data_IF_560281772293
#
_entry.id   IF_560281772293
#
_cell.length_a   1.000
_cell.length_b   1.000
_cell.length_c   1.000
_cell.angle_alpha   90.00
_cell.angle_beta   90.00
_cell.angle_gamma   90.00
#
_symmetry.space_group_name_H-M   'P 1'
#
loop_
_entity.id
_entity.type
_entity.pdbx_description
1 polymer ?
#
# COMPACT_ATOMS: atom_id res chain seq x y z
N UNK A 1 -14.33 -16.77 -73.00
CA UNK A 1 -12.80 -16.84 -72.83
C UNK A 1 -12.21 -17.02 -71.42
N UNK A 2 -12.97 -18.13 -70.93
CA UNK A 2 -13.14 -19.13 -70.70
C UNK A 2 -12.54 -19.79 -69.78
N UNK A 3 -13.17 -20.08 -68.50
CA UNK A 3 -13.36 -21.29 -68.42
C UNK A 3 -12.45 -22.69 -67.70
N UNK A 4 -12.01 -22.82 -66.41
CA UNK A 4 -12.99 -23.83 -65.88
C UNK A 4 -12.34 -24.10 -64.47
N UNK A 5 -12.43 -24.86 -63.49
CA UNK A 5 -13.59 -25.14 -63.01
C UNK A 5 -13.14 -26.47 -61.59
N UNK A 6 -13.92 -26.11 -60.61
CA UNK A 6 -14.25 -27.06 -59.92
C UNK A 6 -14.13 -28.07 -59.38
N UNK A 7 -14.00 -28.63 -57.92
CA UNK A 7 -14.90 -29.79 -57.21
C UNK A 7 -14.41 -30.43 -56.66
N UNK A 8 -14.54 -30.61 -54.69
CA UNK A 8 -14.37 -31.93 -54.22
C UNK A 8 -16.01 -32.52 -54.38
N UNK A 9 -15.67 -33.89 -54.08
CA UNK A 9 -16.66 -33.76 -52.99
C UNK A 9 -16.19 -35.33 -52.16
N UNK A 10 -16.62 -35.50 -50.90
CA UNK A 10 -16.32 -36.94 -49.69
C UNK A 10 -16.94 -38.39 -50.31
N UNK A 11 -16.35 -39.34 -49.66
CA UNK A 11 -17.37 -40.41 -49.23
C UNK A 11 -16.52 -41.11 -48.52
N UNK A 12 -17.05 -41.69 -47.47
CA UNK A 12 -17.34 -42.88 -46.71
C UNK A 12 -17.22 -43.71 -46.72
N UNK A 13 -16.20 -44.55 -46.03
CA UNK A 13 -17.18 -46.42 -45.14
C UNK A 13 -16.20 -46.90 -44.37
N UNK A 14 -16.60 -47.52 -43.33
CA UNK A 14 -16.76 -48.74 -42.28
C UNK A 14 -15.81 -49.63 -42.87
N UNK A 15 -15.15 -50.12 -41.74
CA UNK A 15 -14.95 -51.64 -41.47
C UNK A 15 -14.13 -51.76 -40.24
N UNK A 16 -14.66 -52.58 -38.84
CA UNK A 16 -14.18 -53.35 -37.98
C UNK A 16 -13.97 -54.72 -38.50
N UNK A 17 -13.24 -55.64 -38.25
CA UNK A 17 -13.42 -56.39 -36.64
C UNK A 17 -11.78 -56.89 -36.03
N UNK A 18 -12.23 -56.57 -34.57
CA UNK A 18 -12.09 -57.45 -33.76
C UNK A 18 -10.92 -58.75 -33.70
N UNK A 19 -10.08 -58.39 -32.39
CA UNK A 19 -9.89 -60.02 -31.75
C UNK A 19 -8.88 -59.66 -30.55
N UNK A 20 -9.81 -59.07 -29.15
CA UNK A 20 -9.01 -60.25 -28.13
C UNK A 20 -7.91 -60.69 -27.61
N UNK A 21 -7.51 -59.80 -26.18
CA UNK A 21 -7.81 -59.86 -24.92
C UNK A 21 -6.88 -61.41 -24.89
N UNK A 22 -6.22 -61.65 -23.51
CA UNK A 22 -6.17 -60.93 -22.06
C UNK A 22 -5.25 -60.09 -21.39
N UNK A 23 -4.96 -59.36 -20.52
CA UNK A 23 -4.32 -59.38 -19.40
C UNK A 23 -5.40 -60.39 -18.07
N UNK A 24 -4.22 -61.00 -17.48
CA UNK A 24 -4.67 -61.21 -15.98
C UNK A 24 -3.98 -61.11 -15.14
N UNK A 25 -4.40 -60.33 -13.81
CA UNK A 25 -4.32 -60.11 -12.64
C UNK A 25 -3.67 -60.37 -11.89
N UNK A 26 -3.44 -59.46 -10.91
CA UNK A 26 -3.83 -59.03 -9.47
C UNK A 26 -3.79 -60.13 -8.34
N UNK A 27 -3.35 -60.14 -7.08
CA UNK A 27 -3.45 -60.15 -6.09
C UNK A 27 -2.96 -59.72 -5.28
N UNK A 28 -3.34 -58.95 -4.01
CA UNK A 28 -3.04 -57.73 -3.02
C UNK A 28 -3.28 -58.50 -1.59
N UNK A 29 -3.52 -58.42 -0.73
CA UNK A 29 -2.43 -57.19 0.38
C UNK A 29 -2.33 -57.82 1.63
N UNK A 30 -1.25 -57.06 2.35
CA UNK A 30 -1.46 -57.18 3.65
C UNK A 30 -0.36 -57.20 4.58
N UNK A 31 0.19 -56.50 6.14
CA UNK A 31 1.02 -57.21 7.05
C UNK A 31 1.77 -56.08 7.38
N UNK A 32 1.58 -54.84 7.96
CA UNK A 32 1.51 -54.68 9.27
C UNK A 32 3.36 -54.93 10.11
N UNK A 33 3.76 -53.74 10.93
CA UNK A 33 4.70 -53.51 11.53
C UNK A 33 5.08 -52.18 12.20
N UNK A 34 3.91 -51.95 13.25
CA UNK A 34 5.03 -50.86 14.24
C UNK A 34 5.71 -52.03 14.99
N UNK A 35 6.74 -50.60 15.61
CA UNK A 35 7.37 -51.18 16.92
C UNK A 35 7.01 -49.52 17.44
N UNK A 36 6.90 -50.15 19.25
CA UNK A 36 6.32 -49.03 20.01
C UNK A 36 7.98 -48.62 21.05
N UNK A 37 7.74 -47.42 21.77
CA UNK A 37 8.48 -47.12 22.40
C UNK A 37 9.33 -47.75 23.41
N UNK A 38 10.47 -47.23 24.24
CA UNK A 38 10.96 -47.76 25.68
C UNK A 38 9.65 -47.01 26.20
N UNK A 39 9.30 -46.97 27.35
CA UNK A 39 8.86 -46.78 28.50
C UNK A 39 9.68 -47.43 29.81
N UNK A 40 9.72 -46.20 30.79
CA UNK A 40 10.31 -45.78 32.03
C UNK A 40 10.04 -44.72 32.54
N UNK A 41 9.29 -44.82 33.29
CA UNK A 41 8.39 -44.59 34.57
C UNK A 41 9.49 -44.09 35.48
N UNK A 42 9.39 -43.77 36.68
CA UNK A 42 7.89 -43.07 37.04
C UNK A 42 7.83 -42.34 38.19
N UNK A 43 6.86 -41.50 38.77
CA UNK A 43 7.07 -41.14 40.16
C UNK A 43 7.15 -39.08 39.98
N UNK A 44 6.21 -38.43 39.81
CA UNK A 44 5.51 -37.56 40.79
C UNK A 44 5.04 -38.06 42.09
N UNK A 45 4.87 -36.79 42.96
CA UNK A 45 3.96 -35.69 42.80
C UNK A 45 4.25 -34.32 43.14
N UNK A 46 3.63 -33.69 42.98
CA UNK A 46 2.92 -32.59 43.87
C UNK A 46 3.30 -30.95 43.32
N UNK A 47 1.98 -30.14 42.91
CA UNK A 47 1.79 -28.87 43.61
C UNK A 47 2.72 -28.11 43.94
N UNK A 48 3.25 -26.61 42.79
CA UNK A 48 3.02 -25.34 43.46
C UNK A 48 2.59 -24.59 42.49
N UNK A 49 2.21 -23.49 42.62
CA UNK A 49 1.40 -22.56 41.50
C UNK A 49 2.50 -21.48 41.56
N UNK A 50 2.63 -20.65 40.66
CA UNK A 50 3.40 -19.18 40.91
C UNK A 50 2.78 -18.21 41.54
N UNK A 51 2.67 -17.78 42.55
CA UNK A 51 2.45 -16.00 43.09
C UNK A 51 3.04 -15.32 42.29
N UNK A 52 1.33 -14.35 41.83
CA UNK A 52 1.76 -13.19 41.23
C UNK A 52 2.52 -11.89 42.12
N UNK A 53 3.33 -10.97 40.94
CA UNK A 53 3.79 -9.86 42.16
C UNK A 53 2.87 -8.77 42.25
N UNK A 54 3.32 -8.07 43.45
CA UNK A 54 2.73 -7.02 44.01
C UNK A 54 2.36 -5.53 42.95
N UNK A 55 0.98 -6.13 43.01
CA UNK A 55 0.09 -4.39 42.88
C UNK A 55 0.06 -3.10 43.77
N UNK A 56 0.75 -2.07 43.04
CA UNK A 56 0.50 -0.94 43.78
C UNK A 56 -0.81 -0.43 43.50
N UNK A 57 -1.65 0.09 44.00
CA UNK A 57 -2.54 0.35 44.27
C UNK A 57 -2.93 1.78 44.05
N UNK A 58 -3.70 2.44 43.06
CA UNK A 58 -4.54 3.72 42.62
C UNK A 58 -5.15 3.86 43.85
N UNK A 59 -5.09 4.97 44.76
CA UNK A 59 -6.45 5.77 45.30
C UNK A 59 -7.31 6.52 44.27
N UNK A 60 -8.61 6.08 44.63
CA UNK A 60 -9.73 6.73 44.23
C UNK A 60 -10.03 7.83 45.41
N UNK A 61 -10.50 8.47 44.75
CA UNK A 61 -11.65 9.59 45.78
C UNK A 61 -12.82 10.56 44.55
N UNK A 62 -13.62 10.48 45.17
CA UNK A 62 -14.58 10.93 44.55
C UNK A 62 -15.03 12.64 45.06
N UNK A 63 -15.72 13.35 43.70
CA UNK A 63 -16.69 14.22 44.09
C UNK A 63 -16.71 15.03 45.36
N UNK A 64 -16.97 16.44 45.24
CA UNK A 64 -17.94 17.24 45.66
C UNK A 64 -17.92 18.56 44.68
N UNK A 65 -19.02 18.93 44.40
CA UNK A 65 -18.99 20.51 43.97
C UNK A 65 -19.81 21.08 45.49
N UNK A 66 -18.94 22.61 45.50
CA UNK A 66 -19.83 23.92 45.60
C UNK A 66 -19.76 25.08 45.63
N UNK A 67 -20.58 25.73 45.35
CA UNK A 67 -20.96 27.24 44.98
C UNK A 67 -20.15 28.32 46.05
N UNK A 68 -19.27 29.33 45.86
CA UNK A 68 -19.50 30.27 46.52
C UNK A 68 -18.72 31.34 45.98
N UNK A 69 -19.46 32.71 45.67
CA UNK A 69 -19.19 33.68 45.47
C UNK A 69 -17.84 34.77 45.84
N UNK A 70 -17.51 35.84 44.87
CA UNK A 70 -16.89 37.09 46.04
C UNK A 70 -15.60 37.28 45.62
N UNK A 71 -15.94 38.74 45.40
CA UNK A 71 -14.28 40.10 45.43
C UNK A 71 -13.54 39.95 44.33
N UNK A 72 -13.45 40.97 43.18
CA UNK A 72 -13.06 41.64 42.47
C UNK A 72 -11.65 42.53 43.38
N UNK A 73 -10.78 42.78 42.72
CA UNK A 73 -9.66 44.16 42.70
C UNK A 73 -8.20 43.77 42.62
N UNK A 74 -7.48 44.63 42.51
CA UNK A 74 -6.82 45.05 41.27
C UNK A 74 -5.04 44.88 40.93
N UNK A 75 -4.78 44.84 39.96
CA UNK A 75 -3.23 44.76 39.11
C UNK A 75 -2.92 45.61 38.37
N UNK A 76 -3.26 46.63 38.62
CA UNK A 76 -2.07 47.57 37.80
C UNK A 76 -1.18 47.67 36.37
N UNK A 77 -1.63 48.37 36.13
CA UNK A 77 -0.59 48.35 34.66
C UNK A 77 0.31 48.86 34.89
N UNK A 78 2.10 48.36 34.21
CA UNK A 78 2.96 49.39 33.82
C UNK A 78 3.24 48.77 32.49
N UNK A 79 3.23 49.92 31.83
CA UNK A 79 3.92 50.37 30.60
C UNK A 79 5.48 50.35 30.94
N UNK A 80 5.82 48.83 29.97
CA UNK A 80 7.41 48.74 29.94
C UNK A 80 7.87 50.06 28.49
N UNK A 81 8.80 50.53 27.94
CA UNK A 81 9.25 51.00 26.88
C UNK A 81 9.64 50.62 26.07
N UNK A 82 9.09 50.83 24.56
CA UNK A 82 9.52 50.48 22.81
C UNK A 82 10.83 50.78 23.50
N UNK A 83 11.69 49.09 23.05
CA UNK A 83 13.08 49.11 22.33
C UNK A 83 13.44 49.10 20.89
N UNK A 84 14.03 49.35 19.93
CA UNK A 84 13.72 49.77 18.37
C UNK A 84 14.40 48.42 18.38
N UNK A 85 13.38 47.25 17.76
CA UNK A 85 13.79 45.98 16.86
C UNK A 85 14.67 46.27 15.74
N UNK A 86 15.92 45.60 16.01
CA UNK A 86 16.87 45.62 14.66
C UNK A 86 16.27 44.66 13.29
N UNK A 87 16.12 45.49 12.37
CA UNK A 87 15.53 44.62 11.32
C UNK A 87 16.21 43.07 10.84
N UNK A 88 15.85 42.20 11.01
CA UNK A 88 16.58 40.73 10.73
C UNK A 88 16.59 40.88 9.07
N UNK A 89 18.03 40.03 9.18
CA UNK A 89 18.01 40.32 7.00
C UNK A 89 16.47 39.31 6.77
N UNK A 90 16.07 39.99 5.50
CA UNK A 90 15.10 39.91 4.89
C UNK A 90 15.26 38.52 3.87
N UNK A 91 15.20 36.96 4.34
CA UNK A 91 14.78 35.99 3.39
C UNK A 91 14.20 36.04 2.14
N UNK A 92 14.55 36.40 1.01
CA UNK A 92 14.44 36.24 0.02
C UNK A 92 12.97 35.16 -0.05
N UNK A 93 12.08 35.54 0.09
CA UNK A 93 10.63 34.49 -0.42
C UNK A 93 11.04 33.27 -1.65
N UNK A 94 10.44 32.73 -1.83
CA UNK A 94 11.13 31.64 -2.86
C UNK A 94 9.44 31.48 -3.56
N UNK A 95 9.82 31.52 -4.31
CA UNK A 95 8.08 32.19 -5.24
C UNK A 95 7.20 30.88 -5.75
N UNK A 96 7.29 29.84 -5.13
CA UNK A 96 6.82 28.43 -5.14
C UNK A 96 6.72 28.19 -3.99
N UNK A 97 6.62 28.13 -2.79
CA UNK A 97 6.43 26.88 -1.61
C UNK A 97 5.17 27.52 -1.55
N UNK A 98 4.22 25.88 -1.64
CA UNK A 98 2.91 25.78 -1.00
C UNK A 98 2.70 25.29 0.11
N UNK A 99 2.64 25.73 1.04
CA UNK A 99 2.64 25.32 2.76
C UNK A 99 2.09 24.23 3.14
N UNK A 100 0.11 24.52 2.36
CA UNK A 100 -0.52 23.45 2.07
C UNK A 100 -0.73 22.26 1.82
N UNK A 101 0.29 22.23 0.65
CA UNK A 101 0.28 20.94 -0.07
C UNK A 101 0.96 19.69 0.45
N UNK A 102 -0.07 18.50 0.46
CA UNK A 102 0.24 17.22 1.02
C UNK A 102 1.31 17.10 0.03
N UNK A 103 2.52 16.17 0.47
CA UNK A 103 3.48 14.93 -0.29
C UNK A 103 2.89 14.27 -1.13
N UNK A 104 2.53 14.14 -2.07
CA UNK A 104 1.62 13.41 -3.08
C UNK A 104 3.11 12.81 -4.12
N UNK A 105 2.45 11.17 -4.34
CA UNK A 105 3.15 11.05 -5.99
C UNK A 105 2.22 11.12 -7.49
N UNK A 106 2.58 11.93 -7.98
CA UNK A 106 2.31 12.75 -8.94
C UNK A 106 2.89 11.95 -10.12
N UNK A 107 3.68 10.98 -10.49
CA UNK A 107 4.64 10.52 -11.20
C UNK A 107 5.11 9.08 -11.05
N UNK A 108 4.72 8.01 -11.64
CA UNK A 108 6.07 6.98 -11.36
C UNK A 108 6.78 6.85 -12.72
N UNK A 109 7.71 6.34 -12.86
CA UNK A 109 8.99 6.12 -13.90
C UNK A 109 9.54 4.73 -13.63
N UNK A 110 9.39 4.00 -14.24
CA UNK A 110 10.01 2.43 -14.98
C UNK A 110 10.71 2.50 -16.20
N UNK A 111 11.91 3.11 -15.83
CA UNK A 111 12.55 3.41 -16.83
C UNK A 111 13.55 2.09 -17.36
N UNK A 112 13.61 0.54 -16.84
CA UNK A 112 14.51 -0.49 -16.59
C UNK A 112 13.51 -1.30 -16.05
N UNK A 113 12.41 -1.97 -15.82
CA UNK A 113 11.56 -2.47 -14.78
C UNK A 113 10.94 -3.71 -15.49
N UNK A 114 11.13 -4.74 -15.01
CA UNK A 114 10.89 -6.30 -15.81
C UNK A 114 10.19 -5.99 -17.56
N UNK A 115 8.99 -6.18 -17.93
CA UNK A 115 8.71 -5.73 -18.84
C UNK A 115 8.49 -3.94 -19.81
N UNK A 116 8.29 -3.00 -18.50
CA UNK A 116 8.56 -1.64 -19.10
C UNK A 116 10.10 -0.96 -19.30
N UNK A 117 9.90 0.01 -20.26
CA UNK A 117 11.03 0.64 -20.61
C UNK A 117 10.78 1.51 -20.58
N UNK A 118 11.40 3.15 -20.46
CA UNK A 118 12.15 4.36 -20.09
C UNK A 118 10.06 4.69 -20.06
N UNK A 119 9.16 3.90 -19.34
CA UNK A 119 7.87 4.41 -19.63
C UNK A 119 7.60 5.49 -17.58
N UNK A 120 6.82 6.69 -18.25
CA UNK A 120 6.93 7.49 -17.05
C UNK A 120 5.05 7.77 -17.04
N UNK A 121 4.59 7.12 -15.92
CA UNK A 121 3.21 7.44 -15.29
C UNK A 121 2.74 8.91 -14.78
N UNK A 122 2.01 9.62 -15.34
CA UNK A 122 1.59 10.65 -14.17
C UNK A 122 -0.08 10.03 -13.97
N UNK A 123 0.03 10.45 -12.52
CA UNK A 123 -0.87 10.08 -11.06
C UNK A 123 -1.39 11.22 -11.08
N UNK A 124 -2.88 10.64 -11.55
CA UNK A 124 -3.90 11.94 -10.65
C UNK A 124 -4.63 11.27 -9.82
N UNK A 125 -5.77 12.20 -9.29
CA UNK A 125 -6.32 11.56 -8.11
C UNK A 125 -7.17 10.29 -8.39
N UNK A 126 -7.25 9.98 -9.02
CA UNK A 126 -7.46 8.78 -9.84
C UNK A 126 -6.78 8.08 -10.81
N UNK A 127 -6.00 7.40 -10.66
CA UNK A 127 -5.37 6.99 -11.87
C UNK A 127 -5.45 5.58 -12.18
N UNK A 128 -6.07 5.05 -13.82
CA UNK A 128 -6.26 3.59 -13.87
C UNK A 128 -5.96 2.86 -14.68
N UNK A 129 -5.01 1.84 -14.93
CA UNK A 129 -3.95 1.26 -15.57
C UNK A 129 -4.97 0.29 -16.56
N UNK A 130 -4.88 0.29 -17.83
CA UNK A 130 -5.67 -0.84 -18.38
C UNK A 130 -4.68 -1.05 -19.60
N UNK A 131 -5.47 -2.25 -20.20
CA UNK A 131 -4.47 -2.71 -21.27
C UNK A 131 -4.81 -4.48 -21.53
N UNK A 132 -3.95 -5.19 -22.30
CA UNK A 132 -3.86 -6.58 -22.58
C UNK A 132 -3.50 -7.43 -21.23
N UNK A 133 -3.80 -8.71 -20.68
CA UNK A 133 -3.14 -9.23 -19.98
C UNK A 133 -0.99 -9.80 -20.55
N UNK A 134 0.01 -9.27 -19.48
CA UNK A 134 0.92 -9.31 -19.69
C UNK A 134 1.48 -7.97 -19.80
N UNK A 135 0.45 -6.65 -20.40
CA UNK A 135 0.69 -5.51 -20.79
C UNK A 135 1.53 -4.75 -19.53
N UNK A 136 1.20 -5.67 -18.05
CA UNK A 136 2.37 -5.12 -16.98
C UNK A 136 1.41 -4.08 -15.85
N UNK A 137 0.51 -3.91 -15.76
CA UNK A 137 -0.51 -3.28 -15.36
C UNK A 137 -0.32 -3.60 -13.76
N UNK A 138 -0.49 -4.63 -13.51
CA UNK A 138 0.21 -5.31 -11.81
C UNK A 138 1.54 -4.84 -11.14
N UNK A 139 2.61 -4.81 -12.43
CA UNK A 139 3.94 -5.05 -12.53
C UNK A 139 4.16 -3.36 -12.22
N UNK A 140 3.45 -1.97 -12.24
CA UNK A 140 3.25 -0.84 -12.48
C UNK A 140 3.29 -0.61 -11.05
N UNK A 141 1.92 -1.07 -10.84
CA UNK A 141 1.40 -0.85 -9.44
C UNK A 141 2.35 -1.53 -8.51
N UNK A 142 3.13 -2.73 -8.77
CA UNK A 142 3.91 -3.07 -7.73
C UNK A 142 5.21 -2.55 -7.67
N UNK A 143 5.59 -1.58 -8.70
CA UNK A 143 6.49 -0.87 -8.46
C UNK A 143 6.62 0.40 -7.56
N UNK A 144 5.53 0.92 -7.74
CA UNK A 144 4.81 1.78 -6.77
C UNK A 144 5.19 1.23 -5.18
N UNK A 145 4.50 0.48 -4.75
CA UNK A 145 4.39 -0.66 -3.21
C UNK A 145 5.64 -0.90 -3.27
N UNK A 146 6.85 -1.02 -4.36
CA UNK A 146 8.23 -1.34 -3.85
C UNK A 146 8.89 0.21 -3.15
N UNK A 147 8.74 1.39 -4.15
CA UNK A 147 8.98 2.41 -3.61
C UNK A 147 8.40 3.01 -2.12
N UNK A 148 7.25 2.76 -2.01
CA UNK A 148 6.75 2.62 -0.88
C UNK A 148 6.93 2.34 0.41
N UNK A 149 7.93 1.09 0.26
CA UNK A 149 8.29 -0.13 1.19
C UNK A 149 9.35 0.46 1.44
N UNK A 150 10.36 0.37 0.29
CA UNK A 150 11.44 1.50 0.67
C UNK A 150 12.32 2.45 1.20
N UNK A 151 11.18 3.87 1.09
CA UNK A 151 10.48 4.72 1.45
C UNK A 151 10.03 4.95 3.02
N UNK A 152 9.50 3.56 3.52
CA UNK A 152 9.06 3.30 4.84
C UNK A 152 10.31 2.65 5.58
N UNK A 153 11.63 2.46 5.26
CA UNK A 153 12.56 1.83 5.28
C UNK A 153 12.75 0.39 5.74
N UNK A 154 11.90 -0.59 4.60
CA UNK A 154 12.34 -2.03 4.13
C UNK A 154 13.48 -1.89 3.62
N UNK A 155 14.12 -3.34 3.97
CA UNK A 155 15.49 -3.31 3.45
C UNK A 155 15.29 -4.09 1.75
N UNK A 156 16.35 -4.01 1.25
CA UNK A 156 15.85 -4.50 -0.01
C UNK A 156 15.43 -5.34 -0.41
N UNK A 157 15.97 -6.94 -0.13
CA UNK A 157 16.04 -8.52 -0.27
C UNK A 157 14.18 -8.19 0.46
N UNK A 158 13.64 -7.84 1.33
CA UNK A 158 12.20 -7.73 2.18
C UNK A 158 11.51 -6.95 0.81
N UNK A 159 11.78 -6.23 -0.05
CA UNK A 159 11.28 -5.55 -0.69
C UNK A 159 11.05 -6.24 -1.97
N UNK A 160 12.76 -6.65 -2.60
CA UNK A 160 12.14 -7.63 -4.13
C UNK A 160 13.11 -9.05 -3.71
N UNK A 161 11.86 -9.77 -3.04
CA UNK A 161 12.81 -11.27 -2.68
C UNK A 161 13.12 -12.01 -4.17
N UNK A 162 12.58 -11.81 -5.22
CA UNK A 162 12.83 -12.03 -6.94
C UNK A 162 13.23 -11.07 -7.81
N UNK A 163 13.95 -10.47 -6.98
CA UNK A 163 15.17 -9.32 -7.92
C UNK A 163 15.36 -9.59 -9.00
N UNK A 164 15.47 -10.81 -9.37
CA UNK A 164 15.99 -11.25 -10.69
C UNK A 164 15.00 -10.91 -11.80
N UNK A 165 13.35 -11.63 -11.37
CA UNK A 165 12.41 -11.63 -12.55
C UNK A 165 12.22 -10.25 -12.61
N UNK A 166 12.42 -9.08 -11.89
CA UNK A 166 12.30 -7.77 -12.32
C UNK A 166 13.61 -7.23 -13.26
N UNK A 167 14.74 -7.77 -13.33
CA UNK A 167 15.24 -7.27 -14.55
C UNK A 167 15.01 -7.58 -15.94
N UNK A 168 15.34 -6.35 -16.53
CA UNK A 168 14.84 -6.63 -18.04
C UNK A 168 15.24 -7.68 -18.99
N UNK A 169 14.07 -8.33 -19.57
CA UNK A 169 14.44 -9.93 -20.19
C UNK A 169 15.78 -9.65 -20.95
N UNK A 170 15.99 -8.66 -22.03
CA UNK A 170 16.79 -8.43 -22.73
C UNK A 170 17.91 -7.18 -22.31
N UNK A 171 18.12 -7.32 -21.03
CA UNK A 171 19.57 -6.58 -20.15
C UNK A 171 20.29 -7.44 -20.50
N UNK A 172 21.34 -7.48 -21.03
CA UNK A 172 22.57 -8.20 -20.89
C UNK A 172 23.58 -7.50 -19.78
N UNK A 173 24.33 -8.97 -19.45
CA UNK A 173 24.86 -8.97 -17.96
C UNK A 173 26.07 -7.88 -18.74
N UNK A 174 26.91 -6.64 -18.26
CA UNK A 174 28.26 -6.42 -18.19
C UNK A 174 28.60 -7.16 -17.95
N UNK A 175 30.58 -6.77 -18.19
CA UNK A 175 31.92 -6.97 -18.58
C UNK A 175 31.92 -8.53 -16.75
N UNK A 176 31.55 -7.78 -15.73
CA UNK A 176 31.40 -8.41 -14.42
C UNK A 176 29.76 -9.04 -13.94
N UNK A 177 29.39 -9.59 -15.18
CA UNK A 177 27.82 -10.33 -14.48
C UNK A 177 27.27 -9.60 -14.30
N UNK A 178 26.90 -8.25 -13.80
CA UNK A 178 26.47 -7.62 -12.64
C UNK A 178 24.44 -7.52 -14.19
N UNK A 179 23.41 -7.42 -13.72
CA UNK A 179 22.20 -6.67 -14.01
C UNK A 179 21.39 -6.52 -13.28
N UNK A 180 20.43 -5.54 -13.38
CA UNK A 180 19.22 -4.82 -12.62
C UNK A 180 18.43 -4.01 -13.25
N UNK A 181 17.88 -3.04 -12.57
CA UNK A 181 16.67 -2.60 -13.36
C UNK A 181 16.49 -0.96 -12.23
N UNK A 182 15.82 -0.28 -12.88
CA UNK A 182 15.50 0.99 -12.65
C UNK A 182 14.06 1.60 -12.36
N UNK A 183 13.98 2.35 -11.22
CA UNK A 183 13.05 2.90 -11.07
C UNK A 183 12.22 4.14 -10.61
N UNK A 184 11.73 4.71 -10.09
CA UNK A 184 11.70 6.47 -9.73
C UNK A 184 10.46 6.83 -9.65
N UNK A 185 9.75 7.72 -9.30
CA UNK A 185 9.05 8.72 -8.93
C UNK A 185 9.45 9.94 -8.58
N UNK A 186 8.16 10.79 -8.82
CA UNK A 186 8.08 12.40 -8.68
C UNK A 186 6.84 12.33 -7.44
N UNK A 187 7.64 13.10 -6.28
CA UNK A 187 6.37 13.36 -5.31
C UNK A 187 6.84 14.95 -5.35
N UNK A 188 5.22 15.67 -5.43
CA UNK A 188 4.78 16.80 -5.23
C UNK A 188 4.25 17.43 -3.98
N UNK A 189 4.67 18.33 -3.49
CA UNK A 189 4.77 19.09 -2.16
C UNK A 189 5.23 20.61 -1.72
N UNK A 190 5.43 20.43 -0.89
CA UNK A 190 5.78 22.13 -0.02
C UNK A 190 7.06 22.49 -1.16
N UNK A 191 8.10 21.39 -1.36
CA UNK A 191 8.96 21.69 -2.01
C UNK A 191 8.84 22.12 -3.49
N UNK A 192 7.84 21.46 -4.13
CA UNK A 192 7.54 21.74 -5.33
C UNK A 192 7.73 19.95 -5.79
N UNK A 193 7.99 19.91 -7.09
CA UNK A 193 8.08 18.68 -7.40
C UNK A 193 9.29 17.94 -7.00
N UNK A 194 9.86 16.79 -6.42
CA UNK A 194 10.96 16.54 -6.18
C UNK A 194 11.38 14.78 -6.65
N UNK A 195 11.99 14.44 -7.36
CA UNK A 195 12.21 13.42 -8.24
C UNK A 195 13.03 12.76 -7.49
N UNK A 196 13.04 11.55 -7.25
CA UNK A 196 13.78 10.05 -6.79
C UNK A 196 13.82 9.16 -7.75
N UNK A 197 15.09 9.12 -8.17
CA UNK A 197 15.45 7.64 -9.28
C UNK A 197 16.36 7.05 -8.66
N UNK A 198 15.96 5.24 -8.84
CA UNK A 198 16.82 4.51 -8.39
C UNK A 198 17.54 3.37 -8.73
N UNK A 199 18.49 3.23 -8.84
CA UNK A 199 19.05 1.76 -9.57
C UNK A 199 19.39 1.04 -8.84
N UNK A 200 19.04 -0.14 -9.00
CA UNK A 200 18.98 -1.48 -8.14
C UNK A 200 19.95 -2.56 -8.90
N UNK A 201 20.83 -3.12 -9.12
CA UNK A 201 21.29 -4.21 -9.23
C UNK A 201 20.99 -5.84 -8.60
N UNK A 202 20.66 -6.60 -9.20
CA UNK A 202 20.13 -7.93 -8.86
C UNK A 202 20.89 -8.99 -9.00
N UNK A 203 21.55 -8.93 -9.85
CA UNK A 203 22.41 -10.11 -10.28
C UNK A 203 24.22 -9.67 -10.03
N UNK A 204 25.31 -10.08 -9.23
CA UNK A 204 25.18 -11.70 -8.86
C UNK A 204 24.87 -11.07 -7.55
N UNK A 205 24.62 -10.17 -6.73
CA UNK A 205 24.27 -9.72 -5.20
C UNK A 205 23.21 -8.86 -5.84
N UNK A 206 22.02 -8.89 -5.04
CA UNK A 206 21.01 -7.68 -4.71
C UNK A 206 21.44 -6.27 -4.25
N UNK A 207 21.40 -5.97 -4.57
CA UNK A 207 21.92 -4.59 -3.76
C UNK A 207 21.68 -2.82 -4.48
N UNK A 208 21.65 -2.17 -3.63
CA UNK A 208 21.35 -0.32 -4.74
C UNK A 208 22.62 -0.37 -4.75
N UNK A 209 22.85 0.12 -6.21
CA UNK A 209 23.96 0.94 -6.83
C UNK A 209 24.06 2.13 -7.21
N UNK A 210 23.12 3.07 -6.82
CA UNK A 210 22.88 4.07 -7.16
C UNK A 210 21.23 4.55 -7.28
N UNK A 211 21.38 5.98 -6.75
CA UNK A 211 19.90 6.72 -6.15
C UNK A 211 20.71 8.34 -5.94
N UNK A 212 19.20 8.96 -7.06
CA UNK A 212 19.33 10.46 -7.01
C UNK A 212 18.45 11.23 -6.45
N UNK A 213 18.27 11.73 -5.67
CA UNK A 213 17.18 12.94 -5.40
C UNK A 213 17.39 14.16 -6.11
N UNK A 214 16.54 14.74 -6.67
CA UNK A 214 16.86 15.98 -7.69
C UNK A 214 15.75 16.82 -6.91
N UNK A 215 15.89 18.35 -6.79
CA UNK A 215 14.80 18.84 -6.73
C UNK A 215 14.87 20.58 -7.44
N UNK A 216 14.63 21.33 -8.40
CA UNK A 216 14.67 22.78 -8.72
C UNK A 216 15.91 22.42 -9.83
N UNK A 217 15.95 21.27 -10.66
CA UNK A 217 16.78 20.92 -11.55
C UNK A 217 17.77 20.76 -10.86
N UNK A 218 18.49 20.30 -9.63
CA UNK A 218 19.95 20.34 -8.39
C UNK A 218 19.61 18.86 -8.24
N UNK A 219 20.53 18.25 -8.06
CA UNK A 219 20.98 17.40 -7.33
C UNK A 219 21.29 17.46 -5.88
N UNK A 220 20.45 17.17 -5.49
CA UNK A 220 20.46 16.62 -3.44
C UNK A 220 20.94 15.89 -3.14
N UNK A 221 20.97 14.83 -3.46
CA UNK A 221 21.50 13.23 -2.80
C UNK A 221 21.79 12.58 -4.53
N UNK A 222 22.85 12.09 -4.13
CA UNK A 222 23.24 11.11 -5.37
C UNK A 222 24.37 10.29 -4.85
N UNK A 223 24.27 8.93 -5.23
CA UNK A 223 24.81 7.60 -3.99
C UNK A 223 25.55 6.77 -5.69
N UNK A 224 26.79 6.17 -5.42
CA UNK A 224 27.46 5.59 -6.37
C UNK A 224 28.04 4.45 -5.39
N UNK A 225 27.97 3.05 -6.24
CA UNK A 225 28.89 1.86 -5.94
C UNK A 225 30.19 1.90 -6.22
N UNK A 226 31.37 2.86 -5.00
CA UNK A 226 32.49 2.75 -5.79
C UNK A 226 33.14 1.39 -5.64
N UNK A 227 33.34 0.89 -4.21
CA UNK A 227 34.01 -0.52 -4.22
C UNK A 227 32.88 -1.74 -4.06
N UNK A 228 32.73 -2.47 -4.75
CA UNK A 228 31.39 -3.63 -4.90
C UNK A 228 32.00 -4.61 -3.85
N UNK A 229 33.39 -4.37 -3.24
CA UNK A 229 33.61 -5.46 -1.78
C UNK A 229 33.05 -5.30 -0.80
N UNK A 230 32.63 -3.94 -0.78
CA UNK A 230 31.83 -3.26 0.71
C UNK A 230 30.10 -3.28 0.21
N UNK A 231 29.59 -3.78 1.18
CA UNK A 231 28.13 -3.27 1.48
C UNK A 231 27.80 -1.83 1.95
N UNK A 232 28.27 -1.07 1.08
CA UNK A 232 28.01 0.45 1.31
C UNK A 232 28.41 1.36 -0.19
N UNK A 233 27.62 1.62 -0.54
CA UNK A 233 27.65 2.81 -1.57
C UNK A 233 28.32 4.19 -1.05
N UNK A 234 28.82 5.08 -1.91
CA UNK A 234 29.64 6.19 -1.04
C UNK A 234 27.96 7.25 -1.82
N UNK A 235 27.81 7.93 -0.55
CA UNK A 235 26.99 9.03 -0.81
C UNK A 235 27.45 10.88 -0.52
N UNK A 236 26.88 11.63 -1.54
CA UNK A 236 26.84 13.11 -1.68
C UNK A 236 26.00 13.64 -1.49
N UNK A 237 25.76 14.48 -0.68
CA UNK A 237 24.38 15.47 -0.80
C UNK A 237 24.82 17.04 -0.50
N UNK A 238 24.39 17.34 -1.02
CA UNK A 238 24.18 19.09 -0.87
C UNK A 238 24.30 19.64 0.23
N UNK A 239 25.00 20.36 0.87
CA UNK A 239 25.11 21.61 1.69
C UNK A 239 24.95 22.99 1.34
N UNK A 240 25.47 23.76 0.30
CA UNK A 240 25.79 24.93 -0.15
C UNK A 240 26.84 25.62 1.30
N UNK A 241 27.15 25.01 1.67
CA UNK A 241 28.34 25.67 2.73
C UNK A 241 29.34 25.48 1.74
N UNK A 242 30.44 26.10 2.93
CA UNK A 242 32.12 25.92 2.49
C UNK A 242 32.53 24.91 1.79
N UNK A 243 31.91 23.63 1.56
CA UNK A 243 32.06 22.75 1.06
C UNK A 243 31.03 22.16 0.09
N UNK A 244 30.72 22.27 -1.06
CA UNK A 244 29.60 22.01 -1.71
C UNK A 244 28.77 20.67 -1.68
N UNK A 245 29.58 20.08 -1.25
CA UNK A 245 28.98 18.98 -0.88
C UNK A 245 29.70 17.88 0.71
N UNK A 246 28.46 17.04 0.94
CA UNK A 246 29.27 15.88 2.12
C UNK A 246 29.75 14.73 1.51
N UNK A 247 30.44 14.15 1.90
CA UNK A 247 30.32 12.61 1.64
C UNK A 247 30.60 11.57 2.81
N UNK A 248 29.96 10.47 2.84
CA UNK A 248 29.56 9.38 3.44
C UNK A 248 29.22 8.45 2.93
N UNK A 249 29.28 7.41 3.72
CA UNK A 249 29.07 5.51 3.60
C UNK A 249 27.66 5.69 3.47
N UNK A 250 26.83 5.53 2.83
CA UNK A 250 25.40 4.54 3.46
C UNK A 250 25.57 3.14 2.90
N UNK A 251 24.59 2.11 3.94
CA UNK A 251 24.12 0.71 2.99
C UNK A 251 23.58 1.05 1.58
N UNK A 252 24.03 -0.34 1.54
CA UNK A 252 23.61 -0.63 -0.24
C UNK A 252 22.20 -1.28 -0.10
N UNK A 253 21.80 -1.68 1.11
CA UNK A 253 20.24 -2.18 0.88
C UNK A 253 19.14 -1.57 1.79
N UNK A 254 19.30 -0.16 1.93
CA UNK A 254 18.50 0.38 2.34
C UNK A 254 18.31 1.90 1.45
N UNK A 255 16.92 2.59 1.23
CA UNK A 255 17.44 4.04 0.22
C UNK A 255 17.91 4.78 1.44
N UNK A 256 18.88 5.63 1.00
CA UNK A 256 19.40 6.51 1.20
C UNK A 256 18.77 8.11 1.37
N UNK A 257 17.49 8.27 0.54
CA UNK A 257 16.96 9.55 0.92
C UNK A 257 16.05 8.93 2.45
N UNK A 258 15.55 7.75 2.60
CA UNK A 258 14.89 7.51 3.86
C UNK A 258 15.63 7.87 5.03
N UNK A 259 17.33 7.39 5.11
CA UNK A 259 18.55 8.03 5.90
C UNK A 259 18.59 9.52 6.12
N UNK A 260 18.43 10.09 5.40
CA UNK A 260 19.18 11.71 5.49
C UNK A 260 18.52 12.31 6.55
N UNK A 261 17.18 11.71 7.16
CA UNK A 261 17.15 12.70 8.18
C UNK A 261 17.97 12.34 9.67
N UNK A 262 18.04 11.28 9.56
CA UNK A 262 19.28 10.48 11.06
C UNK A 262 20.42 11.04 10.58
N UNK A 263 21.28 11.13 9.47
CA UNK A 263 22.72 11.81 8.81
C UNK A 263 23.01 13.35 8.47
N UNK A 264 22.09 14.20 7.97
CA UNK A 264 22.59 15.37 7.89
C UNK A 264 21.73 15.93 8.65
N UNK A 265 23.17 17.28 9.40
CA UNK A 265 22.84 17.91 10.41
C UNK A 265 22.04 19.10 10.25
N UNK A 266 21.47 19.27 8.94
CA UNK A 266 20.69 20.73 9.15
C UNK A 266 20.99 21.98 9.20
N UNK A 267 22.41 22.02 9.09
CA UNK A 267 23.20 23.78 9.64
C UNK A 267 23.14 24.56 8.80
N UNK A 268 22.86 24.39 7.04
CA UNK A 268 22.97 24.51 6.45
C UNK A 268 22.01 24.77 5.27
N UNK A 269 21.88 26.35 4.42
CA UNK A 269 20.85 26.14 3.68
C UNK A 269 20.20 24.93 2.74
N UNK A 270 21.34 24.37 2.03
CA UNK A 270 21.43 23.26 1.46
C UNK A 270 21.22 21.86 2.05
N UNK A 271 21.75 21.45 3.29
CA UNK A 271 21.63 20.71 4.30
C UNK A 271 20.07 20.08 4.42
N UNK A 272 18.99 21.97 4.73
CA UNK A 272 17.64 22.24 5.07
C UNK A 272 17.36 21.89 3.32
N UNK A 273 17.85 22.28 2.61
CA UNK A 273 16.96 22.04 1.06
C UNK A 273 16.74 20.33 1.09
N UNK A 274 17.91 19.62 1.37
CA UNK A 274 18.09 17.86 1.19
C UNK A 274 17.14 17.65 2.18
N UNK A 275 16.95 17.75 3.53
CA UNK A 275 16.08 17.52 4.63
C UNK A 275 14.77 17.47 4.46
N UNK A 276 14.42 18.85 3.56
CA UNK A 276 13.05 18.99 3.39
C UNK A 276 12.26 18.34 1.82
N UNK A 277 13.31 17.87 0.85
CA UNK A 277 13.56 17.21 -0.01
C UNK A 277 12.82 15.84 -0.05
N UNK A 278 13.93 15.15 1.26
CA UNK A 278 13.76 13.53 1.71
C UNK A 278 12.28 13.05 2.38
N UNK A 279 12.44 14.59 3.35
CA UNK A 279 10.98 14.58 3.59
C UNK A 279 9.85 14.16 3.37
N UNK A 280 9.35 15.02 2.40
CA UNK A 280 8.62 15.45 1.38
C UNK A 280 8.79 13.81 0.67
N UNK A 281 9.32 13.50 0.27
CA UNK A 281 9.55 11.74 -0.60
C UNK A 281 9.11 10.46 0.31
N UNK A 282 9.65 10.68 1.05
CA UNK A 282 9.15 9.62 2.47
C UNK A 282 8.08 9.91 2.69
N UNK A 283 7.51 10.98 3.15
CA UNK A 283 6.08 11.02 3.13
C UNK A 283 4.87 10.69 2.71
N UNK A 284 5.38 11.60 1.35
CA UNK A 284 4.65 10.99 -0.26
C UNK A 284 4.43 9.65 -0.29
N UNK A 285 5.52 8.66 -0.39
CA UNK A 285 5.81 7.05 -0.67
C UNK A 285 5.26 6.36 0.61
N UNK A 286 4.99 7.04 2.09
CA UNK A 286 4.51 6.34 3.40
C UNK A 286 2.93 6.33 2.96
N UNK A 287 2.45 7.70 2.14
CA UNK A 287 1.03 7.57 2.31
C UNK A 287 -0.04 6.31 1.47
N UNK A 288 1.33 5.51 0.62
CA UNK A 288 0.74 4.37 -0.28
C UNK A 288 0.28 3.62 0.66
N UNK A 289 -1.05 2.35 0.58
CA UNK A 289 -1.68 1.38 0.85
C UNK A 289 -2.32 0.82 -0.20
N UNK A 290 -1.14 -0.58 -0.34
CA UNK A 290 -1.86 -1.66 -1.02
C UNK A 290 -2.69 -2.10 -0.37
N UNK A 291 -4.25 -2.41 -0.96
CA UNK A 291 -5.31 -2.77 -1.04
C UNK A 291 -5.45 -4.44 -1.98
N UNK A 292 -5.82 -5.51 -1.55
CA UNK A 292 -5.77 -6.74 -2.48
C UNK A 292 -6.59 -7.53 -1.72
N UNK A 293 -8.04 -7.62 -1.82
CA UNK A 293 -9.11 -7.81 -0.70
C UNK A 293 -9.19 -9.45 -1.84
N UNK A 294 -8.89 -10.12 -0.78
CA UNK A 294 -9.02 -12.05 -0.73
C UNK A 294 -10.56 -12.90 -0.09
N UNK A 295 -11.25 -12.72 -0.93
CA UNK A 295 -12.71 -13.48 -0.48
C UNK A 295 -12.64 -14.63 0.35
N UNK A 296 -11.54 -15.81 -0.05
CA UNK A 296 -11.41 -16.62 0.35
C UNK A 296 -10.78 -16.80 2.12
N UNK A 297 -9.85 -15.68 2.57
CA UNK A 297 -9.82 -15.19 3.29
C UNK A 297 -10.48 -14.55 4.49
N UNK A 298 -11.76 -13.84 3.85
CA UNK A 298 -12.50 -12.65 4.42
C UNK A 298 -13.74 -13.42 4.90
N UNK A 299 -13.83 -14.94 4.80
CA UNK A 299 -14.99 -15.75 5.02
C UNK A 299 -15.27 -16.10 7.05
N UNK A 300 -14.17 -16.17 7.20
CA UNK A 300 -14.02 -16.94 8.55
C UNK A 300 -14.14 -15.59 9.48
N UNK A 301 -15.15 -16.18 10.87
CA UNK A 301 -15.32 -15.11 11.89
C UNK A 301 -13.66 -14.95 12.31
N UNK A 302 -13.24 -13.37 12.87
CA UNK A 302 -12.17 -12.93 13.61
C UNK A 302 -11.80 -12.70 14.65
N UNK A 303 -11.03 -12.60 15.22
CA UNK A 303 -10.77 -12.55 16.48
C UNK A 303 -10.88 -10.35 16.56
N UNK A 304 -11.30 -10.16 17.70
CA UNK A 304 -11.40 -8.77 18.00
C UNK A 304 -9.54 -8.83 17.76
N UNK A 305 -9.57 -7.05 17.38
CA UNK A 305 -7.82 -6.65 17.87
C UNK A 305 -7.71 -4.83 17.20
N UNK A 306 -6.64 -4.58 17.13
CA UNK A 306 -6.62 -2.97 16.75
C UNK A 306 -7.73 -2.44 15.84
N UNK A 307 -8.57 -3.32 15.13
CA UNK A 307 -9.38 -2.92 13.60
C UNK A 307 -8.64 -2.23 12.98
N UNK A 308 -7.65 -2.37 12.48
CA UNK A 308 -6.14 -2.09 11.28
C UNK A 308 -6.91 -3.25 10.23
N UNK A 309 -7.41 -2.14 9.17
CA UNK A 309 -7.49 -3.44 8.05
C UNK A 309 -6.18 -3.70 7.11
N UNK A 310 -5.91 -4.92 7.11
CA UNK A 310 -4.98 -5.82 6.61
C UNK A 310 -5.03 -5.58 5.13
N UNK A 311 -3.77 -5.70 4.33
CA UNK A 311 -4.17 -5.65 3.09
C UNK A 311 -5.32 -6.84 1.98
N UNK A 312 -4.53 -7.97 2.50
CA UNK A 312 -5.41 -8.88 2.19
C UNK A 312 -7.40 -8.73 2.28
N UNK A 313 -7.27 -7.75 3.27
CA UNK A 313 -8.44 -7.62 4.14
C UNK A 313 -9.17 -8.79 4.82
N UNK A 314 -8.44 -9.41 5.47
CA UNK A 314 -8.99 -10.72 5.98
C UNK A 314 -9.92 -10.73 6.90
N UNK A 315 -9.61 -9.55 7.80
CA UNK A 315 -10.01 -8.82 8.69
C UNK A 315 -10.97 -8.02 8.88
N UNK A 316 -11.53 -7.78 7.54
CA UNK A 316 -12.83 -7.23 7.47
C UNK A 316 -14.14 -7.07 8.23
N UNK A 317 -14.38 -8.31 8.37
CA UNK A 317 -15.56 -8.18 10.11
C UNK A 317 -14.45 -7.78 11.23
N UNK A 318 -13.37 -7.59 11.69
CA UNK A 318 -13.43 -6.39 12.39
C UNK A 318 -13.28 -5.58 12.67
N UNK A 319 -12.95 -5.26 10.92
CA UNK A 319 -12.74 -3.40 11.27
C UNK A 319 -14.48 -3.24 10.73
N UNK A 320 -14.82 -3.54 10.27
CA UNK A 320 -16.35 -3.51 10.29
C UNK A 320 -17.35 -3.78 11.98
N UNK A 321 -16.79 -4.12 12.93
CA UNK A 321 -16.82 -4.11 14.41
C UNK A 321 -16.95 -2.59 14.50
N UNK A 322 -15.30 -2.47 14.73
CA UNK A 322 -14.57 -1.56 15.27
C UNK A 322 -16.00 0.37 14.63
N UNK A 323 -15.73 0.38 12.96
CA UNK A 323 -16.28 0.69 12.30
C UNK A 323 -17.67 1.60 13.08
N UNK A 324 -18.54 0.16 13.22
CA UNK A 324 -19.88 0.17 13.59
C UNK A 324 -20.12 0.74 14.98
N UNK A 325 -19.14 0.88 16.04
CA UNK A 325 -19.06 1.09 17.16
C UNK A 325 -18.07 2.38 17.54
N UNK A 326 -17.60 2.95 16.84
CA UNK A 326 -16.53 3.98 17.28
C UNK A 326 -17.10 5.41 16.29
N UNK A 327 -17.74 5.14 14.74
CA UNK A 327 -17.82 5.70 13.89
C UNK A 327 -19.56 5.39 13.05
N UNK A 328 -19.95 5.85 13.68
CA UNK A 328 -21.63 5.63 13.42
C UNK A 328 -21.92 6.67 11.74
N UNK A 329 -21.36 7.88 11.29
CA UNK A 329 -21.42 8.18 10.67
C UNK A 329 -20.54 7.58 9.13
N UNK A 330 -19.69 7.12 9.40
CA UNK A 330 -18.58 6.46 8.39
C UNK A 330 -19.47 4.68 7.96
N UNK A 331 -19.98 4.00 9.14
CA UNK A 331 -20.84 2.86 9.18
C UNK A 331 -22.13 3.11 8.11
N UNK A 332 -22.61 4.50 8.51
CA UNK A 332 -24.19 4.56 7.37
C UNK A 332 -23.42 4.60 6.07
N UNK A 333 -22.49 5.87 5.75
CA UNK A 333 -22.03 5.76 4.83
C UNK A 333 -21.28 4.77 3.70
N UNK A 334 -20.97 3.50 4.57
CA UNK A 334 -20.61 2.25 4.05
C UNK A 334 -21.85 1.16 3.97
N UNK A 335 -22.98 1.60 4.76
CA UNK A 335 -24.32 0.68 4.53
C UNK A 335 -25.18 1.44 3.31
N UNK A 336 -25.06 2.78 3.29
CA UNK A 336 -25.39 3.16 1.88
C UNK A 336 -24.75 2.29 0.59
N UNK A 337 -23.30 2.51 0.53
CA UNK A 337 -22.90 2.39 -0.58
C UNK A 337 -22.62 0.18 -0.42
N UNK A 338 -23.16 0.09 0.27
CA UNK A 338 -23.21 -1.85 0.32
C UNK A 338 -24.56 -1.58 -0.20
N UNK A 339 -25.75 -0.80 -0.01
CA UNK A 339 -26.55 -0.68 -1.04
C UNK A 339 -27.15 -0.87 -2.00
N UNK A 340 -26.00 0.11 -2.52
CA UNK A 340 -25.96 0.89 -3.82
C UNK A 340 -24.90 -0.57 -5.08
N UNK A 341 -24.11 -1.31 -4.40
CA UNK A 341 -23.63 -2.29 -5.00
C UNK A 341 -23.24 -3.91 -4.72
N UNK A 342 -24.65 -3.79 -3.28
CA UNK A 342 -25.00 -5.68 -3.33
C UNK A 342 -26.22 -6.28 -3.80
N UNK A 343 -26.22 -7.02 -4.14
CA UNK A 343 -27.23 -7.73 -4.65
C UNK A 343 -28.92 -7.40 -3.36
N UNK A 344 -30.28 -7.64 -4.38
CA UNK A 344 -30.61 -7.00 -3.65
C UNK A 344 -30.99 -5.81 -2.61
N UNK A 345 -32.12 -5.82 -2.08
CA UNK A 345 -32.38 -4.27 -0.88
C UNK A 345 -31.63 -4.33 0.14
N UNK A 346 -30.38 -4.07 0.32
CA UNK A 346 -29.71 -3.93 1.81
C UNK A 346 -30.70 -2.93 2.45
N UNK A 347 -30.35 -3.18 3.67
CA UNK A 347 -30.53 -2.21 4.65
C UNK A 347 -29.68 -1.67 5.57
N UNK A 348 -28.54 -2.54 5.77
CA UNK A 348 -28.35 -2.46 6.76
C UNK A 348 -26.77 -3.06 6.54
N UNK A 349 -25.37 -2.50 7.23
CA UNK A 349 -24.26 -3.90 7.76
C UNK A 349 -24.71 -4.09 9.01
N UNK A 350 -24.50 -4.98 9.53
CA UNK A 350 -24.96 -5.49 10.86
C UNK A 350 -23.17 -6.09 11.21
N UNK A 351 -23.07 -6.54 12.75
CA UNK A 351 -22.14 -7.17 13.24
C UNK A 351 -22.81 -8.06 14.33
N UNK A 352 -21.87 -8.88 15.07
CA UNK A 352 -22.29 -10.04 15.90
C UNK A 352 -21.34 -10.48 16.59
N UNK A 353 -21.02 -10.43 17.85
CA UNK A 353 -20.18 -11.02 18.78
C UNK A 353 -20.56 -12.61 18.87
N UNK A 354 -19.79 -13.76 18.69
CA UNK A 354 -19.86 -15.06 18.67
C UNK A 354 -19.42 -16.06 20.14
N UNK A 355 -19.82 -16.50 20.52
CA UNK A 355 -19.59 -17.13 22.33
C UNK A 355 -18.26 -17.75 22.14
N UNK A 356 -17.32 -17.74 21.09
CA UNK A 356 -16.04 -18.27 20.77
C UNK A 356 -15.36 -16.92 20.96
N UNK A 357 -15.65 -15.77 21.15
CA UNK A 357 -15.08 -14.47 21.48
C UNK A 357 -14.63 -13.89 20.01
N UNK A 358 -15.24 -13.98 18.85
CA UNK A 358 -15.08 -13.82 17.58
C UNK A 358 -16.01 -12.80 16.95
N UNK A 359 -15.64 -12.05 16.20
CA UNK A 359 -16.45 -11.10 15.47
C UNK A 359 -17.31 -12.04 14.15
N UNK A 360 -18.42 -11.55 13.45
CA UNK A 360 -18.63 -11.71 12.26
C UNK A 360 -19.54 -10.45 12.27
N UNK A 361 -19.28 -9.58 11.01
CA UNK A 361 -20.12 -8.93 10.04
C UNK A 361 -21.64 -9.73 9.11
N UNK A 362 -22.29 -8.78 9.32
CA UNK A 362 -23.85 -9.32 8.28
C UNK A 362 -23.88 -8.51 7.63
N UNK A 363 -24.84 -8.50 6.17
CA UNK A 363 -25.34 -7.93 5.64
C UNK A 363 -26.75 -7.92 5.47
N UNK A 364 -27.88 -6.47 5.78
CA UNK A 364 -28.83 -6.76 6.50
C UNK A 364 -29.53 -6.49 5.29
N UNK A 365 -30.39 -7.36 5.16
CA UNK A 365 -31.23 -7.63 3.58
C UNK A 365 -33.30 -7.81 3.76
N UNK A 366 -33.64 -6.48 3.44
CA UNK A 366 -35.18 -6.35 3.21
C UNK A 366 -36.13 -7.48 2.88
N UNK A 367 -37.08 -7.77 4.62
CA UNK A 367 -37.44 -9.66 4.65
C UNK A 367 -37.07 -10.44 4.25
N UNK A 368 -35.38 -10.30 4.93
CA UNK A 368 -34.86 -11.97 5.12
C UNK A 368 -33.80 -11.93 6.51
N UNK A 369 -33.47 -12.71 6.39
CA UNK A 369 -32.36 -12.88 7.61
C UNK A 369 -31.19 -12.11 7.56
N UNK A 370 -30.20 -11.83 8.04
CA UNK A 370 -28.92 -10.95 7.74
C UNK A 370 -27.89 -11.76 7.62
N UNK A 371 -27.27 -11.81 6.18
CA UNK A 371 -26.17 -12.39 5.58
C UNK A 371 -25.35 -12.71 6.14
N UNK A 372 -24.44 -13.43 6.62
CA UNK A 372 -23.20 -13.69 7.21
C UNK A 372 -21.99 -13.41 6.24
N UNK A 373 -21.02 -12.28 5.96
CA UNK A 373 -19.67 -12.11 5.29
C UNK A 373 -19.55 -13.70 4.47
N UNK A 374 -19.26 -14.68 5.11
CA UNK A 374 -19.26 -16.05 5.02
C UNK A 374 -19.77 -16.54 3.90
N UNK A 375 -21.37 -16.45 3.68
CA UNK A 375 -22.03 -16.23 2.46
C UNK A 375 -22.49 -15.53 1.01
N UNK A 376 -21.60 -14.35 1.41
CA UNK A 376 -21.84 -13.93 0.30
C UNK A 376 -20.69 -13.56 -1.19
N UNK A 377 -21.00 -13.07 -2.47
CA UNK A 377 -20.49 -13.65 -3.52
C UNK A 377 -18.73 -12.81 -3.37
N UNK A 378 -17.90 -13.38 -4.06
CA UNK A 378 -16.26 -12.81 -4.00
C UNK A 378 -15.95 -10.99 -4.57
N UNK A 379 -17.80 -10.91 -5.32
CA UNK A 379 -17.52 -9.04 -6.02
C UNK A 379 -18.56 -8.82 -4.90
N UNK A 380 -19.10 -9.05 -3.84
CA UNK A 380 -19.71 -8.49 -2.92
C UNK A 380 -18.75 -8.45 -1.65
N UNK A 381 -17.67 -9.24 -1.37
CA UNK A 381 -16.80 -8.93 -0.49
C UNK A 381 -15.66 -7.90 -1.13
N UNK A 382 -15.29 -8.21 -1.97
CA UNK A 382 -14.25 -7.27 -2.81
C UNK A 382 -15.05 -5.97 -2.52
N UNK A 383 -16.28 -5.71 -3.05
CA UNK A 383 -16.55 -4.36 -3.09
C UNK A 383 -16.80 -3.97 -1.85
N UNK A 384 -17.50 -4.44 -0.71
CA UNK A 384 -17.18 -3.97 0.45
C UNK A 384 -15.97 -3.32 1.28
N UNK A 385 -14.64 -4.26 0.82
CA UNK A 385 -13.99 -4.60 1.63
C UNK A 385 -12.85 -3.05 0.61
N UNK A 386 -12.73 -2.89 -0.51
CA UNK A 386 -12.23 -1.72 -1.62
C UNK A 386 -13.34 -0.18 -1.00
N UNK A 387 -14.27 -0.35 -1.08
CA UNK A 387 -15.71 0.66 -0.51
C UNK A 387 -15.52 1.08 1.63
N UNK A 388 -14.70 0.11 2.21
CA UNK A 388 -14.60 0.64 3.17
C UNK A 388 -13.07 1.13 3.60
N UNK A 389 -12.03 0.70 2.74
CA UNK A 389 -10.74 1.01 2.32
C UNK A 389 -10.59 2.86 1.87
N UNK A 390 -11.90 3.16 0.40
CA UNK A 390 -11.82 4.40 0.07
C UNK A 390 -12.77 5.31 1.49
N UNK A 391 -13.70 5.07 2.33
CA UNK A 391 -14.37 5.63 3.35
C UNK A 391 -13.32 5.77 4.59
N UNK A 392 -12.29 5.07 4.74
CA UNK A 392 -11.37 5.12 5.85
C UNK A 392 -10.28 6.03 5.27
N UNK A 393 -9.77 6.61 6.66
CA UNK A 393 -8.22 7.46 6.26
C UNK A 393 -7.43 6.24 7.04
N UNK A 394 -6.09 6.51 6.30
CA UNK A 394 -4.87 5.51 7.44
C UNK A 394 -5.13 5.24 8.83
N UNK A 395 -6.01 6.18 9.95
CA UNK A 395 -6.61 5.92 11.11
C UNK A 395 -6.47 4.20 11.40
N UNK A 396 -7.32 3.77 10.40
CA UNK A 396 -7.74 2.43 10.27
C UNK A 396 -7.30 1.49 9.16
N UNK A 397 -6.28 1.54 8.81
CA UNK A 397 -5.56 0.94 8.03
C UNK A 397 -4.21 0.29 8.32
N UNK A 398 -3.64 -1.05 8.22
CA UNK A 398 -2.71 -1.59 8.60
C UNK A 398 -1.44 -0.85 7.87
N UNK A 399 -0.75 0.55 7.92
CA UNK A 399 0.09 1.27 7.00
C UNK A 399 0.93 1.63 8.77
N UNK A 400 2.08 2.27 8.39
CA UNK A 400 3.32 2.85 9.19
C UNK A 400 2.73 4.16 9.05
N UNK A 401 1.79 4.94 10.27
CA UNK A 401 1.85 6.55 10.05
C UNK A 401 3.14 7.21 10.25
N UNK A 402 3.18 8.25 9.11
CA UNK A 402 4.27 9.31 9.78
C UNK A 402 3.89 9.63 11.11
N UNK A 403 3.94 9.63 12.23
CA UNK A 403 3.30 10.29 13.07
C UNK A 403 3.86 11.78 13.44
N UNK A 404 4.94 12.09 12.63
CA UNK A 404 5.71 13.25 13.06
C UNK A 404 5.02 13.92 11.94
N UNK A 405 3.78 14.24 10.89
CA UNK A 405 3.12 14.40 10.62
C UNK A 405 1.92 14.30 10.78
N UNK A 406 1.26 16.32 10.94
CA UNK A 406 -0.19 16.49 11.69
C UNK A 406 -1.17 15.29 10.68
N UNK A 407 -2.35 14.52 11.21
CA UNK A 407 -3.46 14.46 10.79
C UNK A 407 -3.15 15.05 9.74
N UNK A 408 -3.83 16.59 9.13
CA UNK A 408 -4.49 16.98 8.41
C UNK A 408 -3.67 16.81 7.07
N UNK A 409 -2.42 16.81 7.10
CA UNK A 409 -1.20 16.63 6.19
C UNK A 409 -1.06 15.65 5.22
N UNK A 410 -1.52 14.45 6.17
CA UNK A 410 -1.10 12.89 5.57
C UNK A 410 -2.51 12.99 4.74
N UNK A 411 -1.75 12.54 3.75
CA UNK A 411 -2.71 11.92 2.27
C UNK A 411 -2.54 9.94 2.63
N UNK A 412 -3.35 9.81 1.51
CA UNK A 412 -4.05 8.62 1.10
C UNK A 412 -3.49 8.06 0.19
N UNK A 413 -2.65 7.13 -0.53
CA UNK A 413 -2.90 6.64 -2.06
C UNK A 413 -3.31 4.98 -1.65
N UNK A 414 -4.45 4.85 -2.22
CA UNK A 414 -4.97 3.75 -2.50
C UNK A 414 -4.47 2.81 -3.74
N UNK A 415 -3.20 2.11 -3.54
CA UNK A 415 -3.12 0.85 -4.47
C UNK A 415 -3.84 -0.20 -5.04
N UNK A 416 -4.68 -0.54 -5.66
CA UNK A 416 -5.76 -1.99 -6.07
C UNK A 416 -5.57 -1.98 -7.37
N UNK A 417 -5.09 -3.50 -7.48
CA UNK A 417 -4.61 -4.40 -8.30
C UNK A 417 -5.84 -5.00 -9.12
N UNK A 418 -6.51 -5.25 -9.87
CA UNK A 418 -7.68 -5.61 -10.33
C UNK A 418 -8.51 -4.45 -9.65
N UNK A 419 -8.82 -3.84 -9.55
CA UNK A 419 -10.03 -3.08 -8.80
C UNK A 419 -11.35 -3.26 -9.28
N UNK A 420 -11.80 -3.96 -10.54
CA UNK A 420 -12.80 -4.70 -10.77
C UNK A 420 -12.51 -5.97 -11.05
N UNK A 421 -11.63 -6.33 -10.61
CA UNK A 421 -11.86 -8.21 -10.70
C UNK A 421 -12.75 -8.92 -9.30
N UNK A 422 -13.40 -9.77 -10.73
CA UNK A 422 -14.58 -10.15 -9.76
C UNK A 422 -15.89 -9.51 -9.49
N UNK A 423 -15.90 -7.90 -9.48
CA UNK A 423 -16.69 -7.18 -9.78
C UNK A 423 -17.81 -7.06 -10.72
N UNK A 424 -19.32 -6.82 -10.45
CA UNK A 424 -20.43 -6.61 -11.80
C UNK A 424 -20.26 -5.28 -12.15
N UNK A 425 -20.88 -4.88 -13.27
CA UNK A 425 -21.02 -3.85 -13.78
C UNK A 425 -21.11 -2.40 -13.12
N UNK A 426 -22.78 -2.69 -12.32
CA UNK A 426 -22.88 -1.52 -10.92
C UNK A 426 -22.04 -1.77 -9.94
N UNK A 427 -21.64 -2.90 -9.27
CA UNK A 427 -20.51 -2.11 -8.43
C UNK A 427 -19.19 -1.91 -8.84
N UNK A 428 -18.48 -2.16 -10.02
CA UNK A 428 -17.41 -1.40 -10.49
C UNK A 428 -17.94 0.04 -10.91
N UNK A 429 -19.43 0.44 -11.63
CA UNK A 429 -19.42 1.56 -11.89
C UNK A 429 -19.69 2.69 -10.22
N UNK A 430 -20.04 2.36 -9.17
CA UNK A 430 -20.30 2.34 -8.13
C UNK A 430 -19.13 2.69 -7.26
N UNK A 431 -17.76 1.77 -6.89
CA UNK A 431 -16.48 1.95 -6.85
C UNK A 431 -16.05 3.32 -7.36
N UNK A 432 -16.19 2.95 -8.91
CA UNK A 432 -15.55 4.31 -9.55
C UNK A 432 -16.10 5.78 -9.14
N UNK A 433 -17.07 5.85 -8.34
CA UNK A 433 -18.48 6.90 -8.61
C UNK A 433 -18.02 7.22 -6.90
N UNK A 434 -17.45 6.46 -6.05
CA UNK A 434 -17.09 6.63 -4.97
C UNK A 434 -15.71 7.25 -4.40
N UNK A 435 -14.55 6.78 -5.37
CA UNK A 435 -13.60 7.05 -5.90
C UNK A 435 -13.35 8.37 -6.20
N UNK A 436 -14.17 8.70 -7.39
CA UNK A 436 -14.17 9.90 -7.66
C UNK A 436 -14.64 11.24 -6.52
N UNK A 437 -15.60 10.60 -5.89
CA UNK A 437 -16.15 11.50 -4.53
C UNK A 437 -14.90 11.94 -3.66
N UNK A 438 -14.27 10.88 -3.09
CA UNK A 438 -13.20 10.91 -2.11
C UNK A 438 -11.86 11.32 -2.39
N UNK A 439 -11.62 11.30 -3.54
CA UNK A 439 -10.49 11.85 -4.39
C UNK A 439 -10.86 13.32 -4.58
N UNK A 440 -12.23 14.34 -4.98
CA UNK A 440 -12.33 15.20 -4.79
C UNK A 440 -12.07 15.83 -3.71
N UNK A 441 -12.42 15.16 -2.62
CA UNK A 441 -11.92 15.80 -1.45
C UNK A 441 -9.91 16.15 -1.31
N UNK A 442 -9.41 15.49 -1.63
CA UNK A 442 -8.05 15.97 -1.97
C UNK A 442 -7.09 14.96 -1.21
N UNK A 443 -7.63 14.27 0.31
CA UNK A 443 -7.44 13.28 0.96
C UNK A 443 -6.72 12.02 0.37
N UNK A 444 -7.51 11.37 -0.52
CA UNK A 444 -7.22 10.53 -0.70
C UNK A 444 -7.18 10.59 -2.02
N UNK A 445 -6.33 9.43 -2.68
CA UNK A 445 -5.73 8.82 -4.22
C UNK A 445 -6.05 7.43 -4.34
N UNK A 446 -6.46 7.49 -5.70
CA UNK A 446 -6.40 5.80 -6.12
C UNK A 446 -5.88 5.47 -7.53
N UNK A 447 -4.35 4.87 -7.18
CA UNK A 447 -4.23 4.22 -8.61
C UNK A 447 -4.58 2.78 -8.35
N UNK A 448 -5.15 1.93 -9.68
CA UNK A 448 -5.44 0.91 -9.69
C UNK A 448 -5.54 0.48 -11.06
N UNK A 449 -5.70 -1.57 -11.31
CA UNK A 449 -5.63 -1.80 -12.46
C UNK A 449 -6.61 -2.16 -12.81
N UNK A 450 -7.21 -2.18 -14.07
CA UNK A 450 -8.48 -2.68 -14.69
C UNK A 450 -8.68 -3.30 -15.89
N UNK A 451 -9.75 -4.04 -16.23
CA UNK A 451 -9.94 -4.58 -17.19
C UNK A 451 -11.15 -3.42 -18.22
N UNK A 452 -10.80 -3.94 -19.61
CA UNK A 452 -12.01 -2.46 -20.43
C UNK A 452 -12.65 -2.09 -20.41
N UNK A 453 -13.60 -3.21 -20.23
CA UNK A 453 -15.36 -2.71 -19.89
C UNK A 453 -14.98 -1.56 -19.02
N UNK A 454 -14.45 -1.46 -17.35
CA UNK A 454 -13.95 -0.55 -16.62
C UNK A 454 -13.33 0.33 -16.96
N UNK A 455 -12.18 0.70 -17.52
CA UNK A 455 -11.57 1.25 -18.51
C UNK A 455 -12.72 2.44 -19.48
N UNK A 456 -13.47 1.98 -20.51
CA UNK A 456 -14.42 2.49 -20.73
C UNK A 456 -14.96 3.09 -20.40
N UNK A 457 -15.59 3.01 -19.17
CA UNK A 457 -16.31 3.53 -18.15
C UNK A 457 -15.49 4.69 -17.95
N UNK A 458 -14.60 4.64 -17.32
CA UNK A 458 -13.50 5.56 -16.47
C UNK A 458 -13.23 6.96 -17.76
N UNK A 459 -12.90 6.39 -18.62
CA UNK A 459 -12.76 7.11 -19.88
C UNK A 459 -13.88 8.20 -20.06
N UNK A 460 -15.33 7.89 -19.60
CA UNK A 460 -16.22 8.78 -19.71
C UNK A 460 -16.08 9.58 -18.19
N UNK A 461 -15.43 9.43 -17.12
CA UNK A 461 -15.75 9.56 -16.08
C UNK A 461 -14.97 11.03 -15.86
N UNK A 462 -15.20 11.77 -15.83
CA UNK A 462 -14.95 13.16 -14.78
C UNK A 462 -13.65 13.39 -13.90
N UNK A 463 -12.86 13.78 -14.45
CA UNK A 463 -11.68 12.80 -13.03
C UNK A 463 -10.87 12.13 -12.53
N UNK A 464 -10.92 10.77 -13.57
CA UNK A 464 -10.36 9.98 -14.12
C UNK A 464 -9.51 10.10 -15.43
N UNK A 465 -8.40 9.82 -14.75
CA UNK A 465 -7.32 9.60 -15.77
C UNK A 465 -6.94 8.05 -15.99
N UNK A 466 -6.93 7.68 -17.29
CA UNK A 466 -6.70 5.89 -17.74
C UNK A 466 -5.55 5.99 -18.24
N UNK A 467 -4.59 5.30 -18.19
CA UNK A 467 -3.29 4.69 -18.86
C UNK A 467 -3.64 3.23 -19.35
N UNK A 468 -3.29 3.70 -20.79
CA UNK A 468 -3.10 2.65 -21.89
C UNK A 468 -1.72 2.14 -21.70
N UNK A 469 -1.56 0.31 -21.42
CA UNK A 469 -0.17 -0.22 -21.14
C UNK A 469 -0.27 -1.39 -22.23
N UNK A 470 1.02 -1.29 -23.39
CA UNK A 470 1.31 -2.58 -24.16
C UNK A 470 0.71 -1.90 -25.42
N UNK A 471 0.12 -0.93 -25.86
CA UNK A 471 0.48 -0.16 -26.98
C UNK A 471 1.93 -0.01 -27.62
#
# INVERSE_FOLDING_TARGET
>A
MDLTGGSAPARTSKNRPSDLVPDPDAVTPSGSGSPSLPVSGGAGPSSAAPSPGPRVPEARTSAASRSGAGASLPRTSRSRASVPEARGPVVPEAPDARPDARPTVTELRLSAFAGHRSAAHALGPVTLFTGPSGSGKTTTLRAYEALARLGAGDPLDEVFPDAADLVPERARPDAQGRRGFRIGCTVDGPCGPVRLDLAVQAEPRLRIVGERLTARDRTLLATALRDPGRSTVQAEWHTAGATPVTRAPLPDDLLGTALLPLRVAGRTPGQLEVLAAAEQVVVGLRSAFACDPRPERMRAPVPPGEGRLRRDCANLAEVLHRTHNDCPRRHHRLAAVAGAGCAGTVTGLGVRELREGTVRAVLERAGRTATPLGRLGDGELRYLALALTLLTGPGVLEMDRVAEVPDAMQGLTLLADGLDRGLDRRQSAELLRLAVEIAGDGHIRVAGSVGDRTAAEARRTPGVTVVDLGA
#
